data_IF_239427284283
#
_entry.id   IF_239427284283
#
_cell.length_a   1.000
_cell.length_b   1.000
_cell.length_c   1.000
_cell.angle_alpha   90.00
_cell.angle_beta   90.00
_cell.angle_gamma   90.00
#
_symmetry.space_group_name_H-M   'P 1'
#
loop_
_entity.id
_entity.type
_entity.pdbx_description
1 polymer ?
#
# COMPACT_ATOMS: atom_id res chain seq x y z
N UNK A 1 8.76 -3.70 -31.49
CA UNK A 1 7.63 -5.41 -31.00
C UNK A 1 7.73 -5.85 -32.03
N UNK A 2 7.85 -7.12 -31.49
CA UNK A 2 7.89 -8.57 -32.20
C UNK A 2 7.02 -9.96 -31.58
N UNK A 3 5.46 -10.28 -31.69
CA UNK A 3 5.00 -10.94 -31.33
C UNK A 3 4.33 -12.19 -32.73
N UNK A 4 4.33 -13.41 -32.12
CA UNK A 4 3.78 -14.38 -32.93
C UNK A 4 4.68 -14.13 -34.34
N UNK A 5 5.79 -13.81 -34.39
CA UNK A 5 6.74 -13.73 -35.36
C UNK A 5 5.91 -12.58 -36.67
N UNK A 6 5.55 -11.54 -35.83
CA UNK A 6 4.63 -10.64 -36.36
C UNK A 6 5.73 -9.25 -35.87
N UNK A 7 5.83 -8.29 -36.54
CA UNK A 7 7.18 -7.36 -36.26
C UNK A 7 6.02 -5.79 -36.47
N UNK A 8 6.29 -5.15 -35.63
CA UNK A 8 5.71 -3.41 -35.67
C UNK A 8 6.67 -2.17 -35.13
N UNK A 9 6.58 -1.52 -35.58
CA UNK A 9 7.80 -0.25 -35.30
C UNK A 9 6.79 0.91 -34.55
N UNK A 10 7.71 1.31 -33.69
CA UNK A 10 6.76 2.44 -33.04
C UNK A 10 8.04 3.67 -33.26
N UNK A 11 7.20 4.46 -34.20
CA UNK A 11 7.85 5.44 -34.59
C UNK A 11 7.88 6.87 -33.63
N UNK A 12 9.27 7.20 -33.82
CA UNK A 12 9.53 8.04 -32.46
C UNK A 12 10.11 9.01 -33.30
N UNK A 13 9.95 10.54 -32.53
CA UNK A 13 10.51 11.67 -33.27
C UNK A 13 11.84 11.91 -32.73
N UNK A 14 12.62 10.55 -32.53
CA UNK A 14 13.92 11.24 -31.66
C UNK A 14 15.09 10.77 -32.89
N UNK A 15 15.72 11.51 -32.84
CA UNK A 15 17.18 12.00 -33.89
C UNK A 15 18.67 11.80 -33.69
N UNK A 16 18.98 10.37 -33.99
CA UNK A 16 20.28 10.48 -33.59
C UNK A 16 21.30 10.66 -35.09
N UNK A 17 22.56 10.08 -34.86
CA UNK A 17 23.69 9.96 -35.53
C UNK A 17 23.88 8.04 -35.31
N UNK A 18 23.88 7.64 -36.85
CA UNK A 18 24.23 6.06 -37.00
C UNK A 18 25.65 5.60 -35.96
N UNK A 19 26.70 6.95 -35.46
CA UNK A 19 27.68 6.41 -34.83
C UNK A 19 27.22 6.37 -33.02
N UNK A 20 26.22 6.79 -33.29
CA UNK A 20 25.75 7.25 -31.42
C UNK A 20 24.48 6.12 -31.15
N UNK A 21 24.36 4.56 -32.10
CA UNK A 21 23.41 3.59 -31.48
C UNK A 21 24.41 2.56 -32.06
N UNK A 22 24.32 1.85 -30.96
CA UNK A 22 24.58 0.55 -30.68
C UNK A 22 23.52 -0.43 -31.31
N UNK A 23 23.62 -1.19 -32.26
CA UNK A 23 22.61 -1.75 -32.78
C UNK A 23 22.78 -3.41 -32.29
N UNK A 24 23.63 -4.27 -31.52
CA UNK A 24 23.85 -5.46 -30.98
C UNK A 24 23.37 -5.35 -30.03
N UNK A 25 23.63 -4.07 -28.93
CA UNK A 25 22.73 -4.00 -27.50
C UNK A 25 21.72 -3.02 -27.57
N UNK A 26 20.94 -2.60 -28.70
CA UNK A 26 20.16 -1.64 -28.99
C UNK A 26 20.16 -0.77 -27.70
N UNK A 27 21.24 0.40 -27.55
CA UNK A 27 21.39 1.06 -27.15
C UNK A 27 22.26 2.41 -27.26
N UNK A 28 21.70 3.57 -26.86
CA UNK A 28 22.48 5.01 -27.04
C UNK A 28 24.33 4.70 -26.66
N UNK A 29 24.72 4.98 -27.75
CA UNK A 29 26.52 5.10 -27.00
C UNK A 29 26.81 6.39 -27.21
N UNK A 30 27.56 7.19 -26.31
CA UNK A 30 27.33 8.32 -25.69
C UNK A 30 29.16 8.17 -26.23
N UNK A 31 29.73 9.15 -27.21
CA UNK A 31 31.15 9.35 -28.12
C UNK A 31 31.82 10.33 -26.85
N UNK A 32 33.08 9.82 -26.53
CA UNK A 32 33.47 10.84 -26.14
C UNK A 32 34.12 12.41 -26.70
N UNK A 33 33.46 12.31 -27.66
CA UNK A 33 34.43 14.07 -28.83
C UNK A 33 32.83 14.81 -29.16
N UNK A 34 32.11 14.17 -28.03
CA UNK A 34 31.08 15.57 -28.95
C UNK A 34 30.69 16.42 -27.86
N UNK A 35 30.35 17.63 -28.25
CA UNK A 35 29.83 18.74 -27.16
C UNK A 35 28.84 18.39 -26.56
N UNK A 36 29.72 19.12 -25.47
CA UNK A 36 28.23 18.73 -23.76
C UNK A 36 27.13 18.82 -24.07
N UNK A 37 26.18 19.95 -25.03
CA UNK A 37 25.10 20.34 -25.70
C UNK A 37 24.61 18.58 -25.89
N UNK A 38 24.87 17.80 -27.06
CA UNK A 38 24.78 17.01 -27.48
C UNK A 38 25.08 15.41 -26.49
N UNK A 39 25.60 16.01 -25.85
CA UNK A 39 25.85 14.72 -24.84
C UNK A 39 24.90 14.70 -23.60
N UNK A 40 24.40 15.99 -22.98
CA UNK A 40 23.50 15.91 -22.59
C UNK A 40 22.13 15.16 -23.07
N UNK A 41 21.49 16.04 -24.72
CA UNK A 41 20.86 15.67 -25.49
C UNK A 41 20.69 14.00 -25.53
N UNK A 42 22.10 13.54 -25.57
CA UNK A 42 21.78 11.77 -25.76
C UNK A 42 21.32 11.09 -24.33
N UNK A 43 22.22 11.60 -23.27
CA UNK A 43 21.73 11.11 -21.85
C UNK A 43 20.14 11.56 -21.76
N UNK A 44 19.81 12.73 -21.95
CA UNK A 44 18.26 12.53 -21.62
C UNK A 44 17.80 11.45 -22.43
N UNK A 45 17.34 11.70 -23.56
CA UNK A 45 17.51 10.61 -24.77
C UNK A 45 17.23 9.02 -24.92
N UNK A 46 18.31 8.88 -24.29
CA UNK A 46 18.40 7.50 -23.16
C UNK A 46 17.29 7.12 -22.32
N UNK A 47 17.49 8.52 -20.97
CA UNK A 47 16.39 8.06 -20.12
C UNK A 47 14.80 8.15 -20.88
N UNK A 48 14.81 8.66 -22.10
CA UNK A 48 13.00 8.55 -21.98
C UNK A 48 13.00 7.23 -23.07
N UNK A 49 14.27 6.28 -23.75
CA UNK A 49 13.95 5.14 -24.46
C UNK A 49 13.80 4.12 -23.42
N UNK A 50 14.68 4.06 -21.98
CA UNK A 50 14.30 3.16 -21.44
C UNK A 50 13.38 3.39 -20.58
N UNK A 51 12.54 4.83 -20.58
CA UNK A 51 10.87 4.97 -19.92
C UNK A 51 10.04 4.17 -20.95
N UNK A 52 10.28 4.34 -22.39
CA UNK A 52 9.42 3.98 -23.30
C UNK A 52 9.66 2.19 -23.56
N UNK A 53 10.51 2.01 -22.74
CA UNK A 53 10.59 0.38 -23.20
C UNK A 53 10.05 -0.44 -22.11
N UNK A 54 10.38 0.44 -20.50
CA UNK A 54 9.64 -0.35 -19.54
C UNK A 54 8.06 0.09 -19.76
N UNK A 55 7.65 1.23 -20.11
CA UNK A 55 5.82 1.01 -20.44
C UNK A 55 5.40 0.10 -21.51
N UNK A 56 6.08 -0.32 -22.90
CA UNK A 56 5.90 -1.55 -23.33
C UNK A 56 6.07 -2.42 -22.77
N UNK A 57 7.17 -2.93 -21.86
CA UNK A 57 7.12 -3.99 -21.33
C UNK A 57 5.37 -4.23 -20.05
N UNK A 58 5.31 -3.09 -19.39
CA UNK A 58 3.88 -3.09 -18.53
C UNK A 58 2.87 -3.20 -19.60
N UNK A 59 2.57 -2.42 -20.83
CA UNK A 59 1.81 -3.02 -21.64
C UNK A 59 1.80 -4.40 -22.10
N UNK A 60 2.95 -5.32 -22.58
CA UNK A 60 2.80 -6.65 -22.64
C UNK A 60 2.43 -7.64 -21.65
N UNK A 61 2.99 -7.64 -19.94
CA UNK A 61 2.77 -7.99 -18.41
C UNK A 61 1.12 -7.88 -18.74
N UNK A 62 0.60 -6.78 -18.59
CA UNK A 62 -1.12 -6.48 -18.61
C UNK A 62 -1.97 -7.44 -20.10
N UNK A 63 -1.70 -7.65 -20.85
CA UNK A 63 -2.14 -7.98 -21.93
C UNK A 63 -1.91 -9.67 -21.79
N UNK A 64 -0.74 -10.36 -21.50
CA UNK A 64 -0.47 -11.25 -20.72
C UNK A 64 -1.12 -12.08 -19.93
N UNK A 65 -1.97 -11.14 -18.79
CA UNK A 65 -2.71 -11.72 -17.60
C UNK A 65 -3.85 -11.83 -17.82
N UNK A 66 -4.37 -10.66 -18.62
CA UNK A 66 -5.74 -10.49 -19.30
C UNK A 66 -6.03 -12.02 -19.98
N UNK A 67 -4.87 -12.93 -20.21
CA UNK A 67 -5.07 -14.51 -21.06
C UNK A 67 -6.01 -14.33 -21.83
N UNK A 68 -5.91 -13.30 -22.88
CA UNK A 68 -6.86 -13.24 -23.96
C UNK A 68 -5.39 -12.81 -25.23
N UNK A 69 -5.41 -13.26 -26.40
CA UNK A 69 -4.83 -13.82 -27.23
C UNK A 69 -4.82 -12.17 -28.43
N UNK A 70 -3.55 -11.52 -27.88
CA UNK A 70 -2.99 -10.70 -28.86
C UNK A 70 -2.39 -10.73 -29.87
N UNK A 71 -2.40 -9.05 -30.39
CA UNK A 71 -0.94 -9.31 -31.85
C UNK A 71 -0.08 -8.35 -31.26
N UNK A 72 1.27 -7.67 -32.76
CA UNK A 72 1.96 -6.77 -31.93
C UNK A 72 1.29 -5.48 -32.48
N UNK A 73 0.16 -5.54 -33.27
CA UNK A 73 -0.53 -4.24 -33.46
C UNK A 73 -1.78 -3.84 -31.64
N UNK A 74 -2.32 -4.78 -31.27
CA UNK A 74 -2.57 -4.18 -30.00
C UNK A 74 -1.55 -3.55 -28.87
N UNK A 75 -0.60 -3.97 -28.74
CA UNK A 75 0.36 -3.73 -27.74
C UNK A 75 1.10 -2.03 -28.89
N UNK A 76 1.44 -1.72 -29.66
CA UNK A 76 1.32 -0.59 -30.65
C UNK A 76 0.36 0.23 -29.94
N UNK A 77 -0.63 0.23 -30.06
CA UNK A 77 -2.29 0.35 -29.48
C UNK A 77 -2.38 1.09 -28.55
N UNK A 78 -1.56 0.16 -27.35
CA UNK A 78 -2.09 0.38 -26.12
C UNK A 78 -1.06 1.32 -25.60
N UNK A 79 0.06 0.96 -26.38
CA UNK A 79 0.78 1.95 -25.78
C UNK A 79 1.00 3.34 -26.29
N UNK A 80 0.35 3.44 -27.54
CA UNK A 80 -0.03 5.08 -28.24
C UNK A 80 -1.36 5.43 -27.59
N UNK A 81 -2.05 4.98 -26.85
CA UNK A 81 -3.65 5.10 -26.24
C UNK A 81 -2.95 5.74 -24.77
N UNK A 82 -1.84 5.74 -24.52
CA UNK A 82 -1.40 6.25 -23.36
C UNK A 82 -1.94 6.32 -22.02
N UNK A 83 -2.50 5.13 -21.77
CA UNK A 83 -3.48 5.40 -20.24
C UNK A 83 -2.22 5.65 -19.04
N UNK A 84 -2.99 6.97 -18.55
CA UNK A 84 -2.23 7.95 -17.59
C UNK A 84 -1.69 6.58 -16.78
N UNK A 85 -0.11 7.53 -16.31
CA UNK A 85 0.58 7.12 -15.52
C UNK A 85 0.04 7.16 -14.12
N UNK A 86 -0.48 5.86 -14.09
CA UNK A 86 -1.48 5.64 -12.26
C UNK A 86 -0.14 6.17 -11.55
N UNK A 87 -0.51 7.57 -10.57
CA UNK A 87 0.10 7.59 -9.60
C UNK A 87 -0.15 7.00 -8.24
N UNK A 88 0.89 6.70 -7.76
CA UNK A 88 0.22 5.77 -6.09
C UNK A 88 -0.82 6.37 -5.20
N UNK A 89 -1.06 7.97 -5.62
CA UNK A 89 -1.88 8.22 -4.55
C UNK A 89 -3.44 7.88 -5.66
N UNK A 90 -3.46 8.27 -7.08
CA UNK A 90 -4.64 7.72 -7.53
C UNK A 90 -4.99 6.68 -7.51
N UNK A 91 -4.13 5.49 -7.92
CA UNK A 91 -4.47 3.77 -7.23
C UNK A 91 -5.09 3.80 -6.41
N UNK A 92 -4.26 4.01 -5.13
CA UNK A 92 -4.95 3.48 -3.69
C UNK A 92 -6.54 4.53 -3.45
N UNK A 93 -6.76 5.69 -4.42
CA UNK A 93 -7.80 5.98 -3.94
C UNK A 93 -9.07 4.97 -5.41
N UNK A 94 -8.47 4.16 -6.29
CA UNK A 94 -9.46 3.54 -7.18
C UNK A 94 -9.62 2.01 -6.03
N UNK A 95 -8.75 1.49 -5.77
CA UNK A 95 -8.29 0.53 -4.96
C UNK A 95 -9.54 0.71 -3.42
N UNK A 96 -9.36 1.46 -3.13
CA UNK A 96 -10.09 1.58 -1.85
C UNK A 96 -12.02 1.71 -2.58
N UNK A 97 -12.45 2.17 -3.71
CA UNK A 97 -13.15 2.04 -4.14
C UNK A 97 -13.84 0.97 -4.38
N UNK A 98 -13.05 0.42 -4.82
CA UNK A 98 -13.21 -1.48 -5.15
C UNK A 98 -13.14 -1.95 -3.80
N UNK A 99 -12.39 -2.28 -3.18
CA UNK A 99 -12.40 -2.35 -1.39
C UNK A 99 -14.02 -2.20 -0.70
N UNK A 100 -14.35 -0.85 -1.03
CA UNK A 100 -15.05 -0.15 -0.09
C UNK A 100 -16.77 -0.87 -0.93
N UNK A 101 -16.57 -1.71 -2.25
CA UNK A 101 -17.98 -2.04 -3.12
C UNK A 101 -17.99 -3.30 -3.02
N UNK A 102 -17.02 -3.81 -2.04
CA UNK A 102 -16.88 -5.83 -1.97
C UNK A 102 -16.93 -5.67 -0.40
N UNK A 103 -17.17 -4.82 0.34
CA UNK A 103 -17.70 -3.95 1.92
C UNK A 103 -15.94 -4.36 2.91
N UNK A 104 -14.91 -4.54 2.17
CA UNK A 104 -13.89 -4.38 3.20
C UNK A 104 -13.24 -3.00 3.80
N UNK A 105 -14.50 -2.92 4.29
CA UNK A 105 -14.28 -1.10 5.32
C UNK A 105 -12.81 -0.77 6.05
N UNK A 106 -12.88 -1.80 7.05
CA UNK A 106 -11.10 -1.99 8.05
C UNK A 106 -9.69 -1.71 6.57
N UNK A 107 -10.28 -2.05 5.47
CA UNK A 107 -9.20 -2.22 5.01
C UNK A 107 -8.59 -0.88 4.22
N UNK A 108 -9.88 -0.17 3.53
CA UNK A 108 -10.58 1.49 3.41
C UNK A 108 -10.03 2.43 4.35
N UNK A 109 -9.84 2.07 5.38
CA UNK A 109 -9.79 3.01 6.45
C UNK A 109 -8.36 2.97 6.60
N UNK A 110 -7.42 1.65 7.09
CA UNK A 110 -6.21 2.01 7.13
C UNK A 110 -5.61 2.28 5.79
N UNK A 111 -6.02 2.14 4.43
CA UNK A 111 -5.34 2.92 3.45
C UNK A 111 -5.94 4.16 2.94
N UNK A 112 -7.14 4.76 3.25
CA UNK A 112 -6.77 6.14 3.79
C UNK A 112 -6.39 6.66 4.61
N UNK A 113 -6.63 5.82 5.64
CA UNK A 113 -5.03 6.37 6.73
C UNK A 113 -3.90 6.88 5.91
N UNK A 114 -2.99 5.80 5.32
CA UNK A 114 -2.04 5.78 4.81
C UNK A 114 -1.63 7.47 3.56
N UNK A 115 -2.67 7.23 2.81
CA UNK A 115 -3.16 8.08 1.74
C UNK A 115 -3.01 9.37 2.02
N UNK A 116 -3.34 9.52 3.16
CA UNK A 116 -3.16 10.92 3.86
C UNK A 116 -2.40 11.31 4.37
N UNK A 117 -1.41 10.44 5.16
CA UNK A 117 -0.01 10.42 5.38
C UNK A 117 0.82 10.93 4.44
N UNK A 118 0.45 9.88 3.32
CA UNK A 118 1.60 10.36 1.67
C UNK A 118 0.98 11.54 0.89
N UNK A 119 0.13 11.85 1.47
CA UNK A 119 -0.26 13.18 0.74
C UNK A 119 0.75 14.17 1.38
N UNK A 120 0.55 14.25 2.25
CA UNK A 120 1.32 15.16 3.22
C UNK A 120 3.06 15.01 3.41
N UNK A 121 3.12 13.72 2.99
CA UNK A 121 4.97 14.17 2.54
C UNK A 121 5.23 14.69 1.57
N UNK A 122 4.37 13.86 0.30
CA UNK A 122 4.15 14.43 -0.93
C UNK A 122 3.92 15.82 -1.80
N UNK A 123 3.57 16.52 -0.22
CA UNK A 123 2.67 18.03 -0.25
C UNK A 123 1.91 18.35 -1.35
N UNK A 124 0.87 17.12 -1.41
CA UNK A 124 -0.45 17.14 -2.60
C UNK A 124 0.02 16.88 -3.86
N UNK A 125 1.42 16.45 -4.55
CA UNK A 125 1.89 15.72 -5.51
C UNK A 125 1.71 14.24 -5.30
N UNK A 126 1.34 13.79 -6.82
CA UNK A 126 1.60 11.86 -6.97
C UNK A 126 2.82 11.44 -7.00
N UNK A 127 3.17 10.61 -7.06
CA UNK A 127 4.29 9.69 -7.84
C UNK A 127 3.76 8.37 -8.64
N UNK A 128 4.07 9.13 -9.80
CA UNK A 128 4.46 7.48 -10.76
C UNK A 128 4.44 6.23 -10.27
N UNK A 129 3.75 4.69 -10.21
CA UNK A 129 4.01 3.64 -9.80
C UNK A 129 5.67 3.52 -10.29
N UNK A 130 5.84 3.25 -11.10
CA UNK A 130 7.17 3.60 -11.60
C UNK A 130 8.54 3.67 -10.99
N UNK A 131 7.94 5.05 -10.73
CA UNK A 131 9.18 5.74 -9.85
C UNK A 131 9.07 5.72 -8.54
N UNK A 132 8.38 4.71 -8.17
CA UNK A 132 8.13 4.35 -6.63
C UNK A 132 9.54 3.37 -6.07
N UNK A 133 10.19 4.15 -5.88
CA UNK A 133 11.77 3.56 -5.84
C UNK A 133 12.20 3.35 -3.88
N UNK A 134 13.00 2.30 -3.87
CA UNK A 134 13.56 2.73 -2.45
C UNK A 134 14.08 3.97 -1.76
N UNK A 135 14.64 4.72 -2.45
CA UNK A 135 14.84 6.39 -2.16
C UNK A 135 13.51 6.89 -1.74
N UNK A 136 12.56 6.75 -2.34
CA UNK A 136 11.42 7.10 -2.52
C UNK A 136 10.66 6.93 -0.81
N UNK A 137 10.88 5.07 -0.88
CA UNK A 137 10.34 4.77 0.60
C UNK A 137 11.06 5.05 1.79
N UNK A 138 12.43 5.14 1.93
CA UNK A 138 13.17 5.62 2.99
C UNK A 138 13.08 6.99 3.09
N UNK A 139 12.94 7.89 1.82
CA UNK A 139 12.67 9.33 2.69
C UNK A 139 10.82 9.45 3.15
N UNK A 140 10.13 9.09 2.66
CA UNK A 140 8.55 8.53 3.30
C UNK A 140 9.04 7.82 4.98
N UNK A 141 9.52 7.07 5.25
CA UNK A 141 10.04 6.19 6.20
C UNK A 141 10.96 7.25 7.17
N UNK A 142 11.80 8.10 6.88
CA UNK A 142 12.68 8.96 7.81
C UNK A 142 11.59 10.21 7.95
N UNK A 143 10.05 10.83 7.35
CA UNK A 143 9.99 11.83 7.21
C UNK A 143 8.58 11.48 8.56
N UNK A 144 8.45 10.15 8.40
CA UNK A 144 7.34 10.09 9.17
C UNK A 144 8.35 9.68 10.91
N UNK A 145 9.57 9.11 10.78
CA UNK A 145 10.27 9.40 12.22
C UNK A 145 10.59 10.94 12.86
N UNK A 146 11.10 11.86 12.10
CA UNK A 146 10.76 13.26 12.01
C UNK A 146 10.24 13.50 12.38
N UNK A 147 8.71 13.24 11.82
CA UNK A 147 7.12 13.60 12.73
C UNK A 147 7.16 13.34 14.23
N UNK A 148 8.08 12.19 14.94
CA UNK A 148 7.64 12.09 16.18
C UNK A 148 6.89 10.91 16.40
N UNK A 149 6.74 10.05 15.28
CA UNK A 149 5.97 9.03 15.00
C UNK A 149 7.19 7.69 15.58
N UNK A 150 6.28 6.81 16.52
CA UNK A 150 7.33 5.45 17.13
C UNK A 150 7.05 4.23 16.04
N UNK A 151 8.14 3.12 16.46
CA UNK A 151 8.19 2.63 15.06
C UNK A 151 7.57 1.67 14.77
N UNK A 152 6.60 1.55 15.85
CA UNK A 152 5.43 0.43 15.96
C UNK A 152 4.41 1.07 14.20
N UNK A 153 4.34 2.68 14.50
CA UNK A 153 3.31 3.57 13.81
C UNK A 153 4.11 3.54 12.49
N UNK A 154 5.02 4.21 12.41
CA UNK A 154 6.08 4.03 11.22
C UNK A 154 5.49 2.70 10.54
N UNK A 155 6.35 1.35 11.11
CA UNK A 155 5.93 0.24 10.40
C UNK A 155 4.47 0.36 9.77
N UNK A 156 3.93 0.69 10.46
CA UNK A 156 2.29 0.91 10.54
C UNK A 156 1.99 1.37 8.31
N UNK A 157 1.84 2.35 8.72
CA UNK A 157 2.43 3.26 7.11
C UNK A 157 3.20 2.39 6.02
N UNK A 158 3.97 1.91 6.57
CA UNK A 158 5.32 1.30 5.48
C UNK A 158 4.46 -0.05 5.26
N UNK A 159 3.85 -0.76 6.18
CA UNK A 159 3.14 -2.01 5.55
C UNK A 159 2.17 -2.11 4.83
N UNK A 160 0.88 -0.93 4.97
CA UNK A 160 -0.08 -0.41 4.03
C UNK A 160 0.22 -0.18 2.76
N UNK A 161 1.51 0.71 2.84
CA UNK A 161 1.64 0.70 1.50
C UNK A 161 2.85 0.30 0.55
N UNK A 162 3.28 -0.78 1.07
CA UNK A 162 3.74 -2.15 0.59
C UNK A 162 2.28 -2.87 0.55
N UNK A 163 1.68 -2.94 0.85
CA UNK A 163 0.67 -3.66 0.06
C UNK A 163 -0.34 -3.21 -1.25
N UNK A 164 -0.26 -1.90 -0.76
CA UNK A 164 -0.86 -1.34 -2.13
C UNK A 164 -0.17 -1.14 -3.34
N UNK A 165 1.07 -1.09 -2.96
CA UNK A 165 2.06 -1.20 -4.53
C UNK A 165 1.97 -2.96 -4.69
N UNK A 166 2.35 -3.76 -3.87
CA UNK A 166 2.29 -4.85 -4.12
C UNK A 166 0.55 -4.94 -5.18
N UNK A 167 -0.54 -4.98 -4.42
CA UNK A 167 -1.82 -4.52 -5.35
C UNK A 167 -1.60 -3.94 -6.56
N UNK A 168 -0.60 -3.06 -7.11
CA UNK A 168 -0.81 -2.24 -8.37
C UNK A 168 0.53 -3.68 -9.45
N UNK A 169 1.50 -4.00 -8.21
CA UNK A 169 2.11 -5.13 -9.28
C UNK A 169 1.13 -6.04 -9.48
N UNK A 170 0.33 -6.65 -8.71
CA UNK A 170 -0.68 -7.92 -8.96
C UNK A 170 -1.30 -7.41 -10.12
N UNK A 171 -1.86 -6.19 -10.13
CA UNK A 171 -2.97 -6.16 -11.28
C UNK A 171 -2.22 -5.48 -12.66
N UNK A 172 -0.51 -5.53 -12.42
CA UNK A 172 0.35 -5.63 -14.06
C UNK A 172 0.30 -3.91 -14.23
N UNK A 173 0.39 -3.16 -13.35
CA UNK A 173 0.62 -1.73 -13.25
C UNK A 173 1.89 -1.29 -13.40
N UNK A 174 2.66 -1.89 -12.59
CA UNK A 174 4.44 -1.95 -12.09
C UNK A 174 5.19 -3.24 -12.38
N UNK A 175 5.98 -3.28 -12.89
CA UNK A 175 7.18 -3.82 -12.37
C UNK A 175 7.95 -3.84 -11.27
N UNK A 176 7.49 -5.18 -10.19
CA UNK A 176 8.64 -4.85 -8.80
C UNK A 176 9.71 -4.32 -8.82
N UNK A 177 10.32 -3.36 -8.18
CA UNK A 177 11.99 -3.10 -7.82
C UNK A 177 12.01 -3.03 -6.82
N UNK A 178 11.36 -4.16 -5.62
CA UNK A 178 11.31 -4.50 -4.10
C UNK A 178 11.62 -2.66 -3.32
N UNK A 179 11.18 -1.83 -3.80
CA UNK A 179 11.35 -0.69 -3.08
C UNK A 179 11.12 -0.83 -1.54
N UNK A 180 10.65 -1.96 -0.86
CA UNK A 180 10.39 -2.12 0.92
C UNK A 180 11.70 -2.73 1.20
N UNK A 181 12.64 -2.95 0.53
CA UNK A 181 13.65 -3.97 0.81
C UNK A 181 14.65 -3.40 2.06
N UNK A 182 14.57 -2.53 1.95
CA UNK A 182 15.86 -1.72 3.20
C UNK A 182 14.94 -0.65 4.08
N UNK A 183 13.84 -0.87 4.49
CA UNK A 183 12.72 -0.46 5.17
C UNK A 183 12.07 -1.06 6.44
N UNK A 184 11.90 -0.65 7.48
CA UNK A 184 11.55 -1.31 8.36
C UNK A 184 10.02 -1.53 8.64
N UNK A 185 9.31 -3.35 8.42
CA UNK A 185 7.81 -4.01 8.42
C UNK A 185 7.71 -4.35 9.34
N UNK A 186 8.40 -4.69 10.61
CA UNK A 186 8.38 -5.27 11.24
C UNK A 186 7.02 -4.98 12.60
N UNK A 187 6.95 -5.50 13.39
CA UNK A 187 6.23 -5.08 15.05
C UNK A 187 7.18 -5.49 16.34
N UNK A 188 7.45 -4.40 16.85
CA UNK A 188 8.23 -4.11 18.20
C UNK A 188 7.56 -4.76 19.28
N UNK A 189 7.73 -5.69 19.94
CA UNK A 189 7.21 -5.90 21.36
C UNK A 189 7.42 -4.49 21.82
N UNK A 190 5.56 -4.46 22.36
CA UNK A 190 5.29 -3.52 23.34
C UNK A 190 5.55 -4.27 24.91
N UNK A 191 5.73 -3.13 25.86
CA UNK A 191 5.73 -3.40 27.35
C UNK A 191 4.36 -3.28 27.21
N UNK A 192 4.00 -4.92 28.18
CA UNK A 192 2.57 -5.16 28.63
C UNK A 192 2.41 -4.60 30.03
N UNK A 193 1.20 -3.45 29.83
CA UNK A 193 0.64 -2.56 31.71
C UNK A 193 -0.40 -3.69 32.16
N UNK A 194 0.47 -5.29 32.43
CA UNK A 194 -0.57 -5.95 33.39
C UNK A 194 -0.57 -4.69 34.38
N UNK A 195 -2.06 -5.26 35.75
CA UNK A 195 -2.59 -5.03 36.70
C UNK A 195 -2.34 -5.79 37.23
N UNK A 196 -1.88 -5.85 38.77
CA UNK A 196 -2.17 -6.95 39.83
C UNK A 196 -3.58 -6.96 40.15
N UNK A 197 -3.94 -8.16 40.45
CA UNK A 197 -5.29 -8.47 40.60
C UNK A 197 -6.12 -7.63 41.84
N UNK A 198 -5.31 -7.01 42.97
CA UNK A 198 -5.23 -5.98 43.84
C UNK A 198 -5.70 -4.58 43.66
N UNK A 199 -5.48 -3.86 42.38
CA UNK A 199 -5.79 -3.25 41.89
C UNK A 199 -7.11 -3.37 41.22
N UNK A 200 -7.34 -4.38 40.54
CA UNK A 200 -8.83 -4.64 40.09
C UNK A 200 -9.91 -5.01 40.73
N UNK A 201 -9.49 -5.31 42.20
CA UNK A 201 -10.81 -5.24 42.92
C UNK A 201 -10.88 -3.95 43.90
N UNK A 202 -10.17 -3.21 43.96
CA UNK A 202 -9.61 -1.70 44.13
C UNK A 202 -10.44 -1.02 43.66
N UNK A 203 -10.29 -1.64 42.32
CA UNK A 203 -11.31 -0.48 41.04
C UNK A 203 -12.61 -1.13 41.21
N UNK A 204 -12.88 -2.54 41.59
CA UNK A 204 -13.97 -3.14 41.70
C UNK A 204 -15.02 -2.23 42.79
N UNK A 205 -14.76 -1.82 44.22
CA UNK A 205 -15.08 -1.21 44.99
C UNK A 205 -15.39 0.59 45.23
N UNK A 206 -14.66 1.55 44.36
CA UNK A 206 -14.78 2.44 43.87
C UNK A 206 -15.99 2.65 43.67
N UNK A 207 -16.69 3.87 44.79
CA UNK A 207 -17.43 4.32 44.72
C UNK A 207 -17.65 5.73 43.77
N UNK A 208 -18.11 5.79 42.35
CA UNK A 208 -18.21 6.38 41.69
C UNK A 208 -19.81 7.39 41.40
N UNK A 209 -20.67 6.97 42.35
CA UNK A 209 -21.98 7.52 41.78
C UNK A 209 -22.50 9.10 41.61
N UNK A 210 -21.10 9.19 42.14
CA UNK A 210 -21.16 10.78 41.83
C UNK A 210 -20.68 11.15 40.39
N UNK A 211 -20.21 10.43 39.13
CA UNK A 211 -19.65 10.49 38.32
C UNK A 211 -19.99 9.18 37.25
N UNK A 212 -21.47 9.50 36.71
CA UNK A 212 -21.57 8.09 36.06
C UNK A 212 -21.05 7.66 34.92
N UNK A 213 -19.85 8.73 34.24
CA UNK A 213 -19.47 8.52 32.80
C UNK A 213 -17.86 7.47 33.34
N UNK A 214 -17.47 7.89 34.96
CA UNK A 214 -16.31 6.79 35.27
C UNK A 214 -16.88 5.48 35.80
N UNK A 215 -18.00 5.46 36.29
CA UNK A 215 -18.88 4.58 36.73
C UNK A 215 -18.90 3.29 35.33
N UNK A 216 -19.83 3.99 34.44
CA UNK A 216 -19.79 3.26 33.22
C UNK A 216 -18.43 2.58 32.83
N UNK A 217 -17.30 3.29 32.72
CA UNK A 217 -15.92 2.87 32.26
C UNK A 217 -15.50 2.05 33.36
N UNK A 218 -15.40 1.90 34.53
CA UNK A 218 -15.17 0.79 35.33
C UNK A 218 -15.81 -0.04 34.90
N UNK A 219 -17.36 -0.35 34.65
CA UNK A 219 -18.17 -1.51 34.60
C UNK A 219 -18.14 -2.40 33.74
N UNK A 220 -17.40 -0.84 32.17
CA UNK A 220 -16.99 -2.06 30.97
C UNK A 220 -16.06 -2.47 31.19
N UNK A 221 -14.81 -2.26 31.91
CA UNK A 221 -13.49 -2.87 32.31
C UNK A 221 -13.60 -3.61 33.21
N UNK A 222 -14.45 -3.81 33.93
CA UNK A 222 -14.73 -5.21 34.80
C UNK A 222 -15.58 -6.09 33.94
N UNK A 223 -16.10 -5.48 33.31
CA UNK A 223 -16.94 -7.21 32.56
C UNK A 223 -16.06 -7.33 31.19
N UNK A 224 -15.23 -6.55 30.80
CA UNK A 224 -14.06 -7.04 30.04
C UNK A 224 -13.28 -7.99 30.36
N UNK A 225 -12.41 -7.33 31.80
CA UNK A 225 -11.74 -8.05 32.65
C UNK A 225 -12.53 -9.95 32.40
N UNK A 226 -14.07 -9.73 33.07
CA UNK A 226 -14.15 -11.01 33.53
C UNK A 226 -14.76 -11.88 32.09
N UNK A 227 -14.96 -11.31 31.34
CA UNK A 227 -15.20 -11.77 30.05
C UNK A 227 -14.12 -12.51 29.12
N UNK A 228 -12.98 -12.60 30.38
CA UNK A 228 -11.31 -12.88 29.13
C UNK A 228 -10.63 -12.23 28.03
N UNK A 229 -11.26 -10.48 28.22
CA UNK A 229 -10.80 -9.77 27.66
C UNK A 229 -11.52 -8.96 26.65
N UNK A 230 -12.74 -9.45 26.60
CA UNK A 230 -13.93 -9.06 25.60
C UNK A 230 -13.69 -7.56 25.20
N UNK A 231 -13.81 -7.21 24.09
CA UNK A 231 -13.67 -6.31 23.16
C UNK A 231 -14.96 -5.49 23.43
N UNK A 232 -14.74 -3.81 23.81
CA UNK A 232 -15.51 -3.06 23.58
C UNK A 232 -16.85 -3.01 22.19
N UNK A 233 -16.13 -3.44 21.00
CA UNK A 233 -17.21 -3.46 20.36
C UNK A 233 -18.02 -4.81 20.28
N UNK A 234 -17.44 -5.96 20.54
CA UNK A 234 -18.35 -7.43 21.17
C UNK A 234 -19.51 -6.80 22.30
N UNK A 235 -19.02 -6.42 23.42
CA UNK A 235 -19.65 -5.71 23.91
C UNK A 235 -21.30 -4.97 23.59
N UNK A 236 -20.69 -4.37 23.00
CA UNK A 236 -21.73 -3.12 22.28
C UNK A 236 -22.82 -4.06 21.09
N UNK A 237 -22.38 -4.69 21.19
CA UNK A 237 -23.11 -5.98 19.87
C UNK A 237 -24.04 -7.30 21.20
N UNK A 238 -24.04 -7.35 22.65
CA UNK A 238 -24.74 -7.87 23.15
C UNK A 238 -25.87 -7.87 23.36
N UNK A 239 -26.78 -8.57 23.35
CA UNK A 239 -28.43 -8.75 23.53
C UNK A 239 -28.45 -9.82 24.68
N UNK A 240 -30.16 -9.73 25.15
CA UNK A 240 -30.32 -10.58 25.88
C UNK A 240 -29.94 -12.51 25.49
N UNK A 241 -30.40 -12.41 23.88
CA UNK A 241 -30.25 -13.52 23.82
C UNK A 241 -29.17 -14.44 23.44
N UNK A 242 -27.75 -13.85 23.34
CA UNK A 242 -26.57 -13.87 24.30
C UNK A 242 -26.41 -14.77 25.34
N UNK A 243 -27.13 -14.58 26.60
CA UNK A 243 -26.97 -15.43 27.54
C UNK A 243 -27.98 -16.53 28.06
N UNK A 244 -27.06 -17.90 27.92
CA UNK A 244 -27.55 -18.98 28.37
C UNK A 244 -27.25 -19.40 29.88
N UNK A 245 -28.25 -18.93 30.62
CA UNK A 245 -27.94 -19.85 32.44
C UNK A 245 -26.55 -18.82 32.47
N UNK A 246 -25.54 -19.38 33.13
CA UNK A 246 -24.95 -18.53 33.63
C UNK A 246 -23.27 -18.69 31.92
N UNK A 247 -23.68 -18.86 30.90
CA UNK A 247 -22.64 -18.87 30.07
C UNK A 247 -22.81 -17.92 28.74
N UNK A 248 -22.02 -16.99 28.39
CA UNK A 248 -22.17 -15.86 27.55
C UNK A 248 -21.80 -16.27 26.23
N UNK A 249 -22.24 -16.41 25.21
CA UNK A 249 -22.34 -16.79 23.95
C UNK A 249 -22.00 -15.59 22.88
N UNK A 250 -21.05 -15.38 21.63
CA UNK A 250 -21.36 -14.38 21.36
C UNK A 250 -20.21 -14.60 20.02
N UNK A 251 -20.49 -14.14 18.95
CA UNK A 251 -19.55 -13.53 17.72
C UNK A 251 -18.64 -12.40 18.23
N UNK A 252 -16.95 -13.10 17.91
CA UNK A 252 -16.35 -11.78 17.83
C UNK A 252 -16.35 -11.21 16.68
N UNK A 253 -16.57 -9.45 16.64
CA UNK A 253 -16.66 -8.65 15.71
C UNK A 253 -15.43 -8.85 14.43
N UNK A 254 -14.18 -9.21 14.97
CA UNK A 254 -13.08 -9.50 14.12
C UNK A 254 -13.07 -10.90 13.42
N UNK A 255 -13.87 -12.30 13.90
CA UNK A 255 -13.46 -13.42 13.53
C UNK A 255 -14.82 -14.30 13.10
N UNK A 256 -14.04 -14.94 12.18
CA UNK A 256 -15.87 -15.90 11.69
C UNK A 256 -16.22 -17.02 12.73
N UNK A 257 -15.60 -16.90 14.26
CA UNK A 257 -15.73 -18.16 15.29
C UNK A 257 -16.82 -17.56 16.75
N UNK A 258 -17.22 -18.73 17.07
CA UNK A 258 -17.96 -18.64 18.16
C UNK A 258 -17.18 -18.07 19.16
N UNK A 259 -17.26 -17.50 19.91
CA UNK A 259 -16.55 -17.61 21.71
C UNK A 259 -17.37 -17.96 22.65
N UNK A 260 -17.21 -18.60 23.56
CA UNK A 260 -17.98 -19.03 24.47
C UNK A 260 -17.08 -18.70 26.08
N UNK A 261 -17.66 -17.48 27.33
CA UNK A 261 -17.30 -17.95 27.80
C UNK A 261 -18.06 -18.19 29.06
N UNK A 262 -17.89 -18.84 29.95
CA UNK A 262 -18.47 -19.30 31.06
C UNK A 262 -18.10 -18.79 32.17
#
# INVERSE_FOLDING_TARGET
>A
VIHNRVARQIHTEYRIYSSEWDADHSNIILPTSVTPQRQAYLLSLKDTLDADRKKLLLVIARLDKEGQSYTADTVVDNFHEGKELHGIIGYTLELNEKLRRIGKKRMVARYKTTLNSLQRYLKGGDVPLEEVDGTTIQGYEQWLKDSGLCRNTTSFYIRNLRTIYNHAVDDGLVISSSPFKHVYTGIDKTVKRALPLEIIKQLKELDLSLNPRLELARDMFLFSFYTRGMSFIDMAQLTPSNLHGSTLIYRHAGDSGEVQNR
#
